data_IF_340888324154
#
_entry.id   IF_340888324154
#
_cell.length_a   1.000
_cell.length_b   1.000
_cell.length_c   1.000
_cell.angle_alpha   90.00
_cell.angle_beta   90.00
_cell.angle_gamma   90.00
#
_symmetry.space_group_name_H-M   'P 1'
#
loop_
_entity.id
_entity.type
_entity.pdbx_description
1 polymer ?
#
# COMPACT_ATOMS: atom_id res chain seq x y z
N UNK A 1 13.33 11.72 -10.61
CA UNK A 1 12.18 11.02 -9.38
C UNK A 1 12.56 9.66 -9.35
N UNK A 2 12.19 9.07 -8.28
CA UNK A 2 12.14 7.60 -8.58
C UNK A 2 10.63 7.00 -7.58
N UNK A 3 10.14 6.42 -8.54
CA UNK A 3 8.79 5.65 -8.12
C UNK A 3 8.74 4.08 -8.14
N UNK A 4 7.83 3.43 -8.00
CA UNK A 4 7.25 2.45 -8.86
C UNK A 4 6.41 2.12 -9.33
N UNK A 5 6.67 1.48 -10.76
CA UNK A 5 5.74 1.56 -11.96
C UNK A 5 5.90 -0.07 -12.24
N UNK A 6 4.76 -0.08 -13.26
CA UNK A 6 4.66 -1.59 -13.95
C UNK A 6 3.67 -2.16 -13.00
N UNK A 7 3.70 -1.75 -11.72
CA UNK A 7 2.73 -2.54 -11.03
C UNK A 7 1.57 -3.16 -11.53
N UNK A 8 0.73 -4.38 -11.82
CA UNK A 8 0.03 -5.58 -11.71
C UNK A 8 -0.96 -5.77 -11.20
N UNK A 9 -2.10 -6.26 -11.32
CA UNK A 9 -2.66 -7.13 -10.46
C UNK A 9 -1.93 -8.57 -9.90
N UNK A 10 -1.28 -8.72 -9.01
CA UNK A 10 -1.19 -10.24 -8.19
C UNK A 10 0.46 -9.67 -7.69
N UNK A 11 1.15 -8.65 -7.99
CA UNK A 11 2.65 -8.23 -7.33
C UNK A 11 2.42 -7.43 -6.20
N UNK A 12 3.60 -7.51 -6.32
CA UNK A 12 3.70 -6.95 -4.65
C UNK A 12 5.17 -6.73 -4.14
N UNK A 13 5.14 -5.52 -3.29
CA UNK A 13 6.44 -5.40 -2.35
C UNK A 13 6.61 -5.77 -1.22
N UNK A 14 7.54 -5.90 -0.31
CA UNK A 14 8.03 -6.06 0.95
C UNK A 14 8.64 -5.11 1.98
N UNK A 15 8.81 -4.96 3.27
CA UNK A 15 9.37 -3.93 3.44
C UNK A 15 9.62 -4.61 4.81
N UNK A 16 11.15 -5.43 5.22
CA UNK A 16 11.50 -6.45 6.17
C UNK A 16 11.74 -5.46 7.49
N UNK A 17 10.87 -5.93 8.89
CA UNK A 17 11.36 -5.90 9.73
C UNK A 17 10.91 -4.07 10.59
N UNK A 18 10.26 -3.78 9.82
CA UNK A 18 9.34 -2.41 10.70
C UNK A 18 8.84 -2.88 12.03
N UNK A 19 9.21 -1.59 12.99
CA UNK A 19 9.13 -1.63 14.12
C UNK A 19 7.81 -0.48 14.27
N UNK A 20 6.47 -0.96 14.61
CA UNK A 20 5.25 -0.40 14.93
C UNK A 20 5.36 0.21 16.36
N UNK A 21 6.37 -0.10 16.96
CA UNK A 21 6.42 0.45 18.42
C UNK A 21 4.91 0.46 19.41
N UNK A 22 4.49 1.51 19.45
CA UNK A 22 2.94 2.12 20.24
C UNK A 22 1.60 1.91 19.22
N UNK A 23 2.04 1.82 18.20
CA UNK A 23 1.07 1.33 17.06
C UNK A 23 1.07 2.53 16.06
N UNK A 24 0.45 2.19 15.05
CA UNK A 24 -0.44 3.01 13.90
C UNK A 24 -1.60 2.46 13.65
N UNK A 25 -2.50 4.13 13.02
CA UNK A 25 -3.84 3.74 13.29
C UNK A 25 -4.27 4.18 11.56
N UNK A 26 -3.51 4.83 11.19
CA UNK A 26 -3.60 5.56 9.42
C UNK A 26 -2.42 5.18 8.75
N UNK A 27 -2.65 5.11 7.42
CA UNK A 27 -1.74 4.44 6.59
C UNK A 27 -1.90 5.94 5.36
N UNK A 28 -0.85 6.63 4.59
CA UNK A 28 -1.38 7.60 3.85
C UNK A 28 0.14 6.47 2.67
N UNK A 29 -0.57 6.93 1.63
CA UNK A 29 -0.04 6.06 -0.17
C UNK A 29 -0.11 7.21 -1.03
N UNK A 30 1.05 7.92 -1.77
CA UNK A 30 1.32 8.87 -2.91
C UNK A 30 1.02 8.27 -4.24
N UNK A 31 0.52 8.29 -4.56
CA UNK A 31 0.54 7.38 -5.96
C UNK A 31 -0.42 8.04 -6.72
N UNK A 32 0.01 7.89 -7.95
CA UNK A 32 -0.74 8.44 -9.59
C UNK A 32 -1.33 7.19 -10.14
N UNK A 33 -2.73 7.27 -9.92
CA UNK A 33 -3.88 6.44 -10.46
C UNK A 33 -3.79 6.19 -11.97
N UNK A 34 -3.57 5.05 -12.46
CA UNK A 34 -4.37 4.49 -14.15
C UNK A 34 -5.15 4.04 -14.18
N UNK A 35 -5.15 2.88 -14.59
CA UNK A 35 -6.71 1.49 -14.28
C UNK A 35 -6.67 1.27 -12.89
N UNK A 36 -6.45 2.01 -12.17
CA UNK A 36 -6.81 1.41 -10.65
C UNK A 36 -6.66 0.60 -9.68
N UNK A 37 -6.95 0.11 -8.33
CA UNK A 37 -6.80 -0.54 -7.91
C UNK A 37 -7.22 -0.74 -6.50
N UNK A 38 -6.50 -1.39 -5.61
CA UNK A 38 -6.30 -1.48 -3.84
C UNK A 38 -5.00 -2.46 -3.73
N UNK A 39 -4.83 -1.74 -3.11
CA UNK A 39 -3.71 -1.91 -1.74
C UNK A 39 -3.70 -2.34 -0.53
N UNK A 40 -3.68 -3.91 -0.35
CA UNK A 40 -3.64 -4.55 0.56
C UNK A 40 -2.56 -4.49 1.24
N UNK A 41 -2.31 -4.11 3.21
CA UNK A 41 -1.48 -4.19 3.43
C UNK A 41 -1.51 -5.15 4.44
N UNK A 42 -0.38 -6.37 4.21
CA UNK A 42 -0.74 -7.42 4.49
C UNK A 42 0.77 -7.18 6.23
N UNK A 43 0.52 -7.93 7.18
CA UNK A 43 1.79 -8.68 7.94
C UNK A 43 2.42 -9.56 7.53
N UNK A 44 3.78 -9.94 7.85
CA UNK A 44 4.62 -10.91 8.36
C UNK A 44 4.29 -12.29 6.61
N UNK A 45 3.48 -11.67 5.83
CA UNK A 45 3.45 -12.98 4.28
C UNK A 45 2.61 -12.22 3.24
N UNK A 46 2.78 -12.75 1.93
CA UNK A 46 1.92 -12.00 1.19
C UNK A 46 0.20 -12.38 1.45
N UNK A 47 0.35 -13.73 2.24
CA UNK A 47 -1.48 -14.15 2.31
C UNK A 47 -1.28 -13.85 3.92
N UNK A 48 -1.10 -13.00 4.96
CA UNK A 48 -0.68 -13.19 5.83
C UNK A 48 -1.72 -11.98 6.39
N UNK A 49 -1.67 -11.42 7.94
CA UNK A 49 -2.92 -10.79 8.43
C UNK A 49 -3.08 -9.23 7.56
N UNK A 50 -4.64 -9.51 6.95
CA UNK A 50 -5.15 -7.71 6.73
C UNK A 50 -5.29 -6.87 7.49
N UNK A 51 -4.65 -5.51 7.69
CA UNK A 51 -4.52 -4.95 8.81
C UNK A 51 -5.23 -3.32 7.75
N UNK A 52 -5.34 -3.38 6.79
CA UNK A 52 -6.05 -2.27 6.25
C UNK A 52 -5.94 -2.19 4.65
N UNK A 53 -6.83 -1.60 3.79
CA UNK A 53 -6.78 -1.22 2.52
C UNK A 53 -6.88 0.13 1.74
N UNK A 54 -5.75 0.19 0.71
CA UNK A 54 -5.73 1.64 0.17
C UNK A 54 -6.89 1.21 -0.90
N UNK A 55 -7.63 2.21 -1.13
CA UNK A 55 -8.55 2.04 -2.64
C UNK A 55 -7.82 3.15 -3.34
N UNK A 56 -7.06 3.14 -4.68
CA UNK A 56 -6.63 3.94 -5.30
C UNK A 56 -7.98 3.75 -6.50
N UNK A 57 -8.02 5.27 -6.76
CA UNK A 57 -8.82 5.63 -7.77
C UNK A 57 -8.40 5.18 -9.56
N UNK A 58 -9.33 5.45 -10.33
CA UNK A 58 -9.42 5.08 -11.71
C UNK A 58 -9.03 6.84 -12.68
N UNK A 59 -8.48 6.64 -13.61
CA UNK A 59 -8.10 7.39 -14.52
C UNK A 59 -7.51 9.09 -13.70
N UNK A 60 -6.21 8.82 -12.86
CA UNK A 60 -5.89 10.09 -12.71
C UNK A 60 -4.87 10.89 -12.89
N UNK A 61 -4.53 12.11 -13.69
CA UNK A 61 -3.38 12.74 -13.99
C UNK A 61 -2.49 12.85 -13.25
N UNK A 62 -2.04 13.00 -12.05
CA UNK A 62 -1.25 13.51 -10.94
C UNK A 62 -0.94 12.77 -9.97
N UNK A 63 -0.20 12.41 -9.27
CA UNK A 63 -0.09 11.98 -7.87
C UNK A 63 -1.07 12.87 -6.52
N UNK A 64 -1.62 11.96 -5.53
CA UNK A 64 -2.35 12.55 -4.58
C UNK A 64 -2.20 11.21 -3.52
N UNK A 65 -2.32 11.97 -2.14
CA UNK A 65 -2.27 11.17 -1.36
C UNK A 65 -3.73 10.09 -1.26
N UNK A 66 -3.62 9.14 -1.14
CA UNK A 66 -4.88 8.17 -0.34
C UNK A 66 -4.27 7.85 1.06
N UNK A 67 -5.39 7.75 1.89
CA UNK A 67 -5.48 8.12 3.67
C UNK A 67 -6.58 6.52 3.81
N UNK A 68 -5.95 5.80 4.38
CA UNK A 68 -6.63 4.67 4.74
C UNK A 68 -6.71 4.43 6.46
N UNK A 69 -7.85 3.94 6.99
CA UNK A 69 -7.31 3.15 8.38
C UNK A 69 -6.62 1.88 8.39
N UNK A 70 -6.14 1.75 9.31
CA UNK A 70 -5.42 0.60 9.67
C UNK A 70 -5.54 -0.08 10.92
N UNK A 71 -5.42 -1.81 10.96
CA UNK A 71 -5.58 -1.75 12.52
C UNK A 71 -4.46 -1.58 13.34
N UNK A 72 -5.05 -1.66 14.59
CA UNK A 72 -3.45 -1.26 15.50
C UNK A 72 -2.60 -1.96 15.34
N UNK A 73 -1.54 -2.34 14.81
CA UNK A 73 -0.23 -3.14 15.30
C UNK A 73 0.87 -3.14 16.23
N UNK A 74 1.59 -3.65 16.92
CA UNK A 74 2.20 -3.31 17.59
C UNK A 74 3.91 -4.18 17.88
N UNK A 75 5.00 -3.94 17.78
CA UNK A 75 6.05 -4.53 17.68
C UNK A 75 6.80 -4.46 16.44
N UNK A 76 8.01 -5.52 15.86
CA UNK A 76 8.43 -5.49 14.51
C UNK A 76 7.43 -6.61 13.29
N UNK A 77 7.46 -6.09 12.36
CA UNK A 77 6.55 -7.14 11.20
C UNK A 77 7.13 -7.18 10.33
N UNK A 78 7.31 -7.93 9.31
CA UNK A 78 7.45 -7.56 7.29
C UNK A 78 6.12 -6.91 7.00
N UNK A 79 6.15 -6.13 6.24
CA UNK A 79 5.03 -5.62 5.67
C UNK A 79 4.65 -5.85 4.20
N UNK A 80 3.43 -6.64 3.81
CA UNK A 80 3.39 -6.49 2.47
C UNK A 80 2.39 -5.72 2.00
N UNK A 81 2.78 -5.31 0.82
CA UNK A 81 2.03 -4.07 -0.45
C UNK A 81 1.66 -5.11 -1.15
N UNK A 82 0.56 -6.33 -0.93
CA UNK A 82 -0.38 -6.45 -2.47
C UNK A 82 -1.46 -5.75 -2.90
N UNK A 83 -1.04 -5.73 -4.03
CA UNK A 83 -1.99 -4.73 -5.63
C UNK A 83 -2.68 -5.78 -6.23
N UNK A 84 -3.97 -5.41 -5.84
CA UNK A 84 -4.92 -6.16 -6.47
C UNK A 84 -6.10 -5.18 -7.22
N UNK A 85 -6.28 -5.05 -8.76
CA UNK A 85 -6.88 -5.11 -9.64
C UNK A 85 -7.43 -5.50 -10.71
N UNK A 86 -7.85 -5.16 -11.97
CA UNK A 86 -8.04 -5.22 -13.84
C UNK A 86 -7.17 -5.32 -14.30
N UNK A 87 -7.10 -5.77 -15.57
CA UNK A 87 -5.69 -5.97 -16.16
C UNK A 87 -5.23 -4.53 -16.52
N UNK A 88 -3.77 -4.46 -16.56
CA UNK A 88 -2.80 -2.92 -16.94
C UNK A 88 -2.25 -2.97 -15.40
N UNK A 89 -1.71 -1.95 -15.84
CA UNK A 89 -0.70 -1.18 -15.01
C UNK A 89 -1.87 -0.49 -14.34
N UNK A 90 -2.03 -0.49 -12.98
CA UNK A 90 -2.67 -0.03 -11.74
C UNK A 90 -2.40 1.17 -11.23
N UNK A 91 -0.97 2.00 -10.95
CA UNK A 91 -0.72 2.96 -10.50
C UNK A 91 1.01 3.08 -10.66
N UNK A 92 1.46 4.23 -10.44
CA UNK A 92 2.36 4.69 -9.94
C UNK A 92 2.93 4.79 -8.83
N UNK A 93 3.66 4.40 -7.79
CA UNK A 93 3.52 4.52 -6.01
C UNK A 93 4.69 5.41 -6.21
N UNK A 94 4.91 6.45 -5.02
CA UNK A 94 5.86 7.18 -4.96
C UNK A 94 6.42 6.83 -3.49
N UNK A 95 6.02 7.45 -2.69
CA UNK A 95 6.34 7.16 -0.83
C UNK A 95 4.58 6.47 -0.36
N UNK A 96 5.14 5.72 0.73
CA UNK A 96 3.91 5.42 1.79
C UNK A 96 4.58 6.14 3.18
N UNK A 97 3.51 6.07 4.04
CA UNK A 97 3.99 6.47 5.27
C UNK A 97 3.10 5.72 6.30
N UNK A 98 3.56 5.66 7.53
CA UNK A 98 2.35 4.96 8.88
C UNK A 98 1.93 6.21 9.71
N UNK A 99 1.07 6.37 10.42
CA UNK A 99 0.80 7.63 11.30
C UNK A 99 -0.01 7.25 12.37
N UNK A 100 0.24 7.74 13.84
CA UNK A 100 -0.22 7.49 14.68
C UNK A 100 -2.04 7.65 15.25
#
# INVERSE_FOLDING_TARGET
MIYVTHINNGDYMMVQGADFKDGASTFNISAKPFSGGIIEIRLDSKEGQLIGTSKIDKKGENYKIYTSEVERVHGVHDIFFVFKGESGELFHLDYWEFQK
#
